data_IF_590010203647
#
_entry.id   IF_590010203647
#
_cell.length_a   1.000
_cell.length_b   1.000
_cell.length_c   1.000
_cell.angle_alpha   90.00
_cell.angle_beta   90.00
_cell.angle_gamma   90.00
#
_symmetry.space_group_name_H-M   'P 1'
#
loop_
_entity.id
_entity.type
_entity.pdbx_description
1 polymer ?
#
# COMPACT_ATOMS: atom_id res chain seq x y z
N UNK A 1 10.96 8.82 10.22
CA UNK A 1 10.08 8.76 8.85
C UNK A 1 10.22 7.58 8.58
N UNK A 2 9.17 6.45 7.78
CA UNK A 2 9.78 5.53 7.25
C UNK A 2 10.37 5.36 6.15
N UNK A 3 9.67 6.77 5.46
CA UNK A 3 9.88 6.68 4.13
C UNK A 3 12.03 7.03 4.21
N UNK A 4 12.02 7.74 5.03
CA UNK A 4 13.75 8.03 5.18
C UNK A 4 14.87 7.06 5.55
N UNK A 5 14.00 6.63 6.44
CA UNK A 5 14.66 5.64 7.74
C UNK A 5 14.99 4.46 6.48
N UNK A 6 14.23 4.20 5.89
CA UNK A 6 14.19 2.52 5.18
C UNK A 6 14.95 2.90 3.40
N UNK A 7 15.02 4.05 3.18
CA UNK A 7 14.80 4.38 1.79
C UNK A 7 13.90 4.03 0.95
N UNK A 8 12.51 3.90 1.13
CA UNK A 8 11.20 3.59 0.23
C UNK A 8 11.21 4.54 -0.87
N UNK A 9 11.04 4.56 -1.85
CA UNK A 9 10.65 5.36 -2.81
C UNK A 9 9.22 6.35 -2.63
N UNK A 10 8.27 5.17 -2.52
CA UNK A 10 7.03 6.25 -2.23
C UNK A 10 6.33 5.58 -0.94
N UNK A 11 5.54 6.07 0.04
CA UNK A 11 5.09 6.00 1.08
C UNK A 11 3.98 6.69 1.04
N UNK A 12 2.22 6.35 1.15
CA UNK A 12 1.38 7.07 1.38
C UNK A 12 0.04 6.63 1.80
N UNK A 13 -1.44 7.17 2.17
CA UNK A 13 -2.48 6.26 2.70
C UNK A 13 -3.09 6.44 1.21
N UNK A 14 -4.15 5.81 1.13
CA UNK A 14 -5.17 5.94 0.47
C UNK A 14 -6.71 5.47 0.97
N UNK A 15 -7.26 6.47 0.75
CA UNK A 15 -8.31 6.49 1.93
C UNK A 15 -9.81 5.71 0.89
N UNK A 16 -9.95 5.21 1.49
CA UNK A 16 -12.00 4.43 1.15
C UNK A 16 -13.12 5.37 1.40
N UNK A 17 -12.95 5.97 -0.11
CA UNK A 17 -14.61 6.73 -0.16
C UNK A 17 -14.93 6.10 -1.64
N UNK A 18 -16.50 5.54 -1.37
CA UNK A 18 -17.33 4.51 -1.45
C UNK A 18 -16.66 3.44 -2.57
N UNK A 19 -16.37 3.33 -3.26
CA UNK A 19 -15.98 2.36 -4.41
C UNK A 19 -14.52 2.49 -4.81
N UNK A 20 -13.94 3.57 -4.40
CA UNK A 20 -12.41 3.70 -4.67
C UNK A 20 -11.49 4.01 -3.80
N UNK A 21 -10.20 4.04 -3.65
CA UNK A 21 -9.10 4.95 -3.14
C UNK A 21 -8.75 6.31 -3.56
N UNK A 22 -8.71 6.96 -2.73
CA UNK A 22 -8.73 8.06 -2.86
C UNK A 22 -7.27 8.38 -2.17
N UNK A 23 -6.32 9.33 -3.12
CA UNK A 23 -4.85 9.65 -2.35
C UNK A 23 -4.86 10.52 -1.21
N UNK A 24 -4.22 10.30 -0.66
CA UNK A 24 -4.46 10.64 1.15
C UNK A 24 -3.05 11.54 1.38
N UNK A 25 -2.41 11.62 2.50
CA UNK A 25 -0.93 11.79 2.68
C UNK A 25 0.18 11.00 2.84
N UNK A 26 1.32 11.43 1.65
CA UNK A 26 2.28 10.61 0.89
C UNK A 26 3.16 11.51 0.81
N UNK A 27 4.51 10.86 0.85
CA UNK A 27 5.62 10.98 0.27
C UNK A 27 6.43 10.13 -0.53
N UNK A 28 6.97 11.09 -1.46
CA UNK A 28 7.19 10.71 -2.61
C UNK A 28 6.82 11.62 -3.94
N UNK A 29 7.30 10.82 -5.31
CA UNK A 29 6.62 11.83 -5.96
C UNK A 29 5.28 11.44 -6.22
N UNK A 30 4.55 12.13 -7.24
CA UNK A 30 3.04 11.88 -7.45
C UNK A 30 2.50 10.60 -8.24
N UNK A 31 1.76 10.22 -7.58
CA UNK A 31 0.92 8.90 -7.84
C UNK A 31 -0.49 9.24 -8.01
N UNK A 32 -0.69 8.07 -8.75
CA UNK A 32 -2.30 7.80 -9.10
C UNK A 32 -3.20 8.39 -7.78
N UNK A 33 -4.10 9.50 -8.59
CA UNK A 33 -4.53 10.29 -7.44
C UNK A 33 -6.59 9.36 -7.14
N UNK A 34 -6.61 8.08 -7.64
CA UNK A 34 -7.41 7.42 -7.25
C UNK A 34 -7.38 5.72 -7.95
N UNK A 35 -7.80 4.69 -7.33
CA UNK A 35 -7.89 3.30 -7.37
C UNK A 35 -9.06 3.01 -6.86
N UNK A 36 -9.58 1.89 -8.05
CA UNK A 36 -11.10 1.17 -7.63
C UNK A 36 -10.45 -0.19 -7.14
N UNK A 37 -11.94 -0.28 -6.81
CA UNK A 37 -11.83 -1.65 -6.03
C UNK A 37 -11.18 -2.67 -6.30
N UNK A 38 -10.58 -3.30 -5.95
CA UNK A 38 -9.65 -4.80 -6.41
C UNK A 38 -9.07 -4.70 -7.56
N UNK A 39 -8.78 -3.31 -8.02
CA UNK A 39 -7.52 -2.86 -9.17
C UNK A 39 -6.27 -2.88 -8.27
N UNK A 40 -5.30 -3.39 -8.93
CA UNK A 40 -3.64 -3.26 -8.70
C UNK A 40 -3.47 -3.99 -7.08
N UNK A 41 -2.17 -3.25 -6.80
CA UNK A 41 -2.09 -3.83 -5.35
C UNK A 41 -2.75 -3.63 -4.41
N UNK A 42 -3.22 -1.90 -3.81
CA UNK A 42 -3.70 -1.45 -3.32
C UNK A 42 -5.50 -1.89 -3.01
N UNK A 43 -6.24 -2.22 -4.47
CA UNK A 43 -7.62 -2.67 -4.76
C UNK A 43 -7.48 -3.61 -4.20
N UNK A 44 -6.27 -4.67 -4.47
CA UNK A 44 -6.19 -5.90 -4.31
C UNK A 44 -6.40 -5.90 -2.60
N UNK A 45 -5.88 -5.87 -1.77
CA UNK A 45 -5.25 -5.56 -0.83
C UNK A 45 -6.76 -5.18 0.23
N UNK A 46 -7.12 -4.44 -0.43
CA UNK A 46 -8.54 -3.52 -0.04
C UNK A 46 -9.81 -5.07 -0.10
N UNK A 47 -9.71 -5.53 -1.23
CA UNK A 47 -10.59 -7.08 -1.85
C UNK A 47 -10.10 -7.91 -0.86
N UNK A 48 -8.97 -8.26 -0.98
CA UNK A 48 -9.28 -9.35 0.05
C UNK A 48 -8.68 -9.47 1.67
N UNK A 49 -9.36 -7.84 2.20
CA UNK A 49 -8.97 -7.57 3.62
C UNK A 49 -7.58 -8.23 4.42
N UNK A 50 -6.29 -8.26 3.32
CA UNK A 50 -5.16 -8.75 4.20
C UNK A 50 -3.98 -7.80 3.59
N UNK A 51 -2.78 -7.37 4.37
CA UNK A 51 -1.80 -6.84 3.97
C UNK A 51 -1.13 -8.25 2.35
N UNK A 52 -1.00 -7.20 1.46
CA UNK A 52 -0.07 -7.86 -0.04
C UNK A 52 1.27 -7.92 0.11
N UNK A 53 2.37 -8.52 0.25
CA UNK A 53 3.69 -8.18 -0.36
C UNK A 53 3.70 -8.52 -1.72
N UNK A 54 4.54 -7.76 -2.40
CA UNK A 54 4.57 -8.33 -3.82
C UNK A 54 6.42 -7.67 -4.30
N UNK A 55 7.29 -8.89 -4.53
CA UNK A 55 8.45 -8.84 -4.60
C UNK A 55 9.01 -8.32 -5.40
N UNK A 56 8.15 -8.29 -6.89
CA UNK A 56 8.02 -7.76 -7.91
C UNK A 56 7.19 -7.46 -8.96
N UNK A 57 7.10 -5.84 -8.84
CA UNK A 57 5.57 -5.58 -9.28
C UNK A 57 5.05 -6.09 -10.66
N UNK A 58 6.04 -6.13 -11.02
CA UNK A 58 5.64 -6.18 -13.07
C UNK A 58 5.51 -8.23 -12.74
N UNK A 59 5.39 -8.66 -12.32
CA UNK A 59 5.11 -10.14 -11.89
C UNK A 59 3.56 -10.51 -11.35
N UNK A 60 3.07 -9.11 -10.42
CA UNK A 60 1.52 -8.68 -9.94
C UNK A 60 0.30 -8.54 -10.93
N UNK A 61 -0.60 -9.97 -11.35
CA UNK A 61 -1.42 -9.80 -11.68
C UNK A 61 -2.33 -8.43 -11.89
N UNK A 62 -2.83 -7.33 -13.26
CA UNK A 62 -3.33 -6.38 -13.25
C UNK A 62 -2.81 -4.93 -11.79
N UNK A 63 -1.03 -5.41 -12.14
CA UNK A 63 -0.26 -4.22 -11.64
C UNK A 63 -1.04 -2.87 -12.50
N UNK A 64 -1.07 -1.93 -11.69
CA UNK A 64 -1.43 -0.59 -12.14
C UNK A 64 -0.20 0.42 -11.99
N UNK A 65 0.81 0.85 -12.92
CA UNK A 65 1.93 1.75 -13.15
C UNK A 65 1.63 2.65 -13.19
N UNK A 66 1.52 3.24 -11.21
CA UNK A 66 1.11 4.83 -10.94
C UNK A 66 2.62 4.91 -10.86
N UNK A 67 3.68 4.37 -10.59
CA UNK A 67 4.94 5.18 -10.83
C UNK A 67 5.77 4.15 -11.19
N UNK A 68 5.81 4.56 -12.26
CA UNK A 68 7.50 3.39 -13.48
C UNK A 68 8.79 2.60 -12.52
N UNK A 69 8.86 3.44 -11.52
CA UNK A 69 10.15 3.26 -10.74
C UNK A 69 10.08 2.07 -9.12
N UNK A 70 8.74 1.99 -8.95
CA UNK A 70 8.42 1.45 -8.32
C UNK A 70 8.64 -0.48 -8.75
N UNK A 71 9.37 -1.06 -7.76
CA UNK A 71 9.82 -2.24 -8.14
C UNK A 71 9.08 -3.83 -7.55
N UNK A 72 9.53 -3.39 -5.68
CA UNK A 72 8.62 -3.75 -4.85
C UNK A 72 7.64 -2.93 -4.10
N UNK A 73 6.84 -3.77 -3.75
CA UNK A 73 5.92 -2.76 -3.05
C UNK A 73 4.64 -3.68 -2.13
N UNK A 74 4.73 -3.13 -0.42
CA UNK A 74 3.70 -3.84 0.61
C UNK A 74 2.50 -2.68 0.70
N UNK A 75 1.07 -3.43 0.57
CA UNK A 75 0.40 -2.57 1.27
C UNK A 75 -0.46 -3.01 2.16
N UNK A 76 -0.73 -2.50 2.83
CA UNK A 76 -1.54 -2.74 4.69
C UNK A 76 -2.68 -2.17 4.74
N UNK A 77 -3.97 -3.27 4.61
CA UNK A 77 -5.01 -2.25 5.24
C UNK A 77 -5.33 -1.95 6.59
N UNK A 78 -5.86 -0.75 6.56
CA UNK A 78 -6.06 -0.01 7.70
C UNK A 78 -7.85 -0.18 8.13
N UNK A 79 -8.28 -0.67 9.21
CA UNK A 79 -9.31 -1.14 10.10
C UNK A 79 -9.61 0.33 10.79
N UNK A 80 -11.00 0.30 10.69
CA UNK A 80 -11.58 1.53 11.74
C UNK A 80 -11.64 0.66 12.92
N UNK A 81 -12.21 1.59 14.05
CA UNK A 81 -11.77 0.98 15.52
C UNK A 81 -12.24 -0.39 15.87
N UNK A 82 -13.90 -0.44 14.99
CA UNK A 82 -14.33 -2.06 15.37
C UNK A 82 -13.53 -3.06 14.72
N UNK A 83 -12.47 -3.14 13.97
CA UNK A 83 -11.82 -3.83 13.15
C UNK A 83 -12.43 -4.39 12.15
N UNK A 84 -13.81 -4.25 11.75
CA UNK A 84 -14.34 -5.19 10.78
C UNK A 84 -14.15 -4.22 8.97
N UNK A 85 -14.15 -2.89 9.26
CA UNK A 85 -14.16 -2.04 7.93
C UNK A 85 -13.22 -1.02 8.06
N UNK A 86 -12.53 -1.17 6.36
CA UNK A 86 -11.13 -1.11 6.30
C UNK A 86 -11.57 0.15 5.63
N UNK A 87 -10.74 1.60 6.19
CA UNK A 87 -11.33 2.97 6.31
C UNK A 87 -10.12 3.13 5.01
N UNK A 88 -8.85 2.62 5.29
CA UNK A 88 -7.74 3.20 4.15
C UNK A 88 -6.66 2.04 3.92
N UNK A 89 -5.76 1.91 3.26
CA UNK A 89 -4.68 1.21 2.93
C UNK A 89 -3.40 2.24 3.28
N UNK A 90 -2.46 1.51 3.54
CA UNK A 90 -0.93 2.50 3.94
C UNK A 90 -0.33 1.48 2.59
N UNK A 91 0.26 2.13 1.80
CA UNK A 91 0.85 1.64 0.88
C UNK A 91 2.48 2.03 0.79
N UNK A 92 3.44 1.01 0.53
CA UNK A 92 4.96 1.42 0.59
C UNK A 92 6.01 1.00 -0.81
N UNK A 93 6.37 1.53 -1.50
CA UNK A 93 7.35 1.57 -2.30
C UNK A 93 8.42 1.07 -2.73
N UNK A 94 9.37 0.31 -3.66
CA UNK A 94 10.48 0.09 -3.13
C UNK A 94 11.25 0.38 -4.70
N UNK A 95 12.32 0.93 -5.21
CA UNK A 95 12.99 0.90 -6.74
C UNK A 95 13.64 -0.47 -6.35
N UNK A 96 13.80 -0.93 -5.29
CA UNK A 96 14.72 -2.45 -5.53
C UNK A 96 13.58 -3.45 -5.10
N UNK A 97 14.20 -4.85 -5.72
CA UNK A 97 13.35 -6.18 -5.69
C UNK A 97 13.43 -6.69 -4.52
N UNK A 98 11.83 -7.14 -3.78
CA UNK A 98 11.92 -8.04 -2.76
C UNK A 98 12.40 -7.10 -1.54
N UNK A 99 11.82 -6.06 -1.38
CA UNK A 99 12.56 -5.22 -0.34
C UNK A 99 11.19 -5.48 0.86
N UNK A 100 10.72 -5.92 0.84
CA UNK A 100 9.51 -6.37 1.78
C UNK A 100 9.40 -8.05 2.37
N UNK A 101 9.30 -8.14 3.68
CA UNK A 101 9.11 -9.72 4.18
C UNK A 101 7.89 -9.44 5.05
N UNK A 102 7.73 -10.66 5.96
CA UNK A 102 6.54 -11.00 7.15
C UNK A 102 6.95 -10.11 7.80
N UNK A 103 8.21 -9.94 8.83
CA UNK A 103 9.01 -8.57 9.33
C UNK A 103 8.02 -7.19 9.29
N UNK A 104 8.11 -6.88 7.99
CA UNK A 104 7.90 -5.94 7.81
C UNK A 104 6.10 -5.67 7.84
N UNK A 105 5.82 -6.84 7.44
CA UNK A 105 4.43 -6.78 7.24
C UNK A 105 3.81 -6.84 8.80
N UNK A 106 4.39 -7.81 9.75
CA UNK A 106 3.95 -7.09 10.93
C UNK A 106 4.38 -6.35 11.58
N UNK A 107 5.16 -5.65 11.58
CA UNK A 107 5.74 -4.20 11.81
C UNK A 107 4.78 -2.94 11.45
N UNK A 108 4.05 -3.29 10.36
CA UNK A 108 3.25 -2.09 9.82
C UNK A 108 2.09 -2.50 10.21
N UNK A 109 1.51 -3.88 10.66
CA UNK A 109 0.41 -4.52 10.67
C UNK A 109 0.16 -3.47 12.20
N UNK A 110 1.17 -4.05 13.32
CA UNK A 110 1.09 -3.02 14.55
C UNK A 110 1.15 -1.75 14.60
N UNK A 111 1.61 -0.68 13.61
CA UNK A 111 1.48 0.43 12.98
C UNK A 111 0.47 0.99 12.92
N UNK A 112 -0.33 0.67 11.98
CA UNK A 112 -1.56 0.84 11.40
C UNK A 112 -2.97 0.76 12.32
N UNK A 113 -2.26 -0.25 13.20
CA UNK A 113 -3.75 -0.77 14.36
C UNK A 113 -3.50 0.35 15.43
N UNK A 114 -2.48 1.02 15.72
CA UNK A 114 -2.47 2.13 16.70
C UNK A 114 -2.40 3.42 16.16
N UNK A 115 -3.51 3.50 15.08
CA UNK A 115 -3.85 5.01 14.19
C UNK A 115 -5.36 5.19 14.88
#
# INVERSE_FOLDING_TARGET
MIHHTFGFWWTGFYRVIGNELVLGPFQGPLACSRIDYGRGVCGTAWKERRTVIVPDVEKFPGHIACSSDSRSEIVVPVYDITGKTIIAVLDIDSTGLDTFDDIDREWLEKIVSGL
#
